data_IF_474727347417
#
_entry.id   IF_474727347417
#
_cell.length_a   1.000
_cell.length_b   1.000
_cell.length_c   1.000
_cell.angle_alpha   90.00
_cell.angle_beta   90.00
_cell.angle_gamma   90.00
#
_symmetry.space_group_name_H-M   'P 1'
#
loop_
_entity.id
_entity.type
_entity.pdbx_description
1 polymer ?
#
# COMPACT_ATOMS: atom_id res chain seq x y z
N UNK A 1 -6.03 12.78 -15.76
CA UNK A 1 -4.91 12.20 -15.68
C UNK A 1 -3.75 12.95 -15.63
N UNK A 2 -2.79 13.42 -14.69
CA UNK A 2 -1.85 14.32 -14.96
C UNK A 2 -0.71 14.30 -15.81
N UNK A 3 -0.08 15.70 -16.34
CA UNK A 3 1.06 15.05 -16.93
C UNK A 3 2.06 14.78 -16.24
N UNK A 4 2.26 14.72 -15.09
CA UNK A 4 3.51 14.27 -14.41
C UNK A 4 2.99 12.41 -14.26
N UNK A 5 1.82 11.94 -14.05
CA UNK A 5 1.79 10.34 -13.72
C UNK A 5 1.94 9.79 -15.49
N UNK A 6 1.97 10.38 -16.74
CA UNK A 6 2.61 10.17 -17.48
C UNK A 6 4.04 10.20 -17.84
N UNK A 7 4.73 10.98 -17.43
CA UNK A 7 6.35 11.03 -17.46
C UNK A 7 6.77 9.60 -16.82
N UNK A 8 5.89 9.14 -15.25
CA UNK A 8 6.59 7.87 -14.91
C UNK A 8 6.20 6.91 -15.66
N UNK A 9 5.16 6.68 -16.32
CA UNK A 9 4.37 5.28 -16.89
C UNK A 9 5.81 5.52 -18.34
N UNK A 10 6.12 6.85 -19.16
CA UNK A 10 7.01 6.80 -20.23
C UNK A 10 8.10 5.84 -19.84
N UNK A 11 8.89 6.51 -18.39
CA UNK A 11 10.10 6.14 -18.06
C UNK A 11 9.95 4.66 -17.48
N UNK A 12 9.17 4.16 -17.06
CA UNK A 12 8.83 2.84 -16.56
C UNK A 12 8.35 1.81 -17.67
N UNK A 13 7.87 2.17 -19.10
CA UNK A 13 8.05 1.14 -20.27
C UNK A 13 10.06 1.20 -20.91
N UNK A 14 10.17 2.20 -20.28
CA UNK A 14 12.01 2.79 -21.34
C UNK A 14 12.71 1.67 -20.52
N UNK A 15 12.54 1.87 -18.98
CA UNK A 15 13.04 0.85 -18.16
C UNK A 15 12.31 -0.70 -18.86
N UNK A 16 11.51 -0.76 -18.73
CA UNK A 16 11.10 -2.38 -18.95
C UNK A 16 11.43 -3.01 -20.58
N UNK A 17 11.87 -1.72 -21.80
CA UNK A 17 12.15 -2.07 -23.27
C UNK A 17 13.69 -2.57 -22.51
N UNK A 18 14.33 -1.40 -22.07
CA UNK A 18 15.98 -2.55 -21.85
C UNK A 18 16.11 -3.38 -21.31
N UNK A 19 15.39 -3.53 -19.64
CA UNK A 19 15.53 -4.99 -19.60
C UNK A 19 15.00 -6.50 -20.36
N UNK A 20 14.31 -5.91 -20.76
CA UNK A 20 13.61 -7.43 -22.24
C UNK A 20 14.55 -7.60 -23.31
N UNK A 21 15.29 -6.49 -23.76
CA UNK A 21 16.37 -6.45 -24.54
C UNK A 21 17.64 -6.93 -24.41
N UNK A 22 18.32 -6.54 -22.50
CA UNK A 22 19.27 -7.15 -21.97
C UNK A 22 19.14 -8.70 -21.96
N UNK A 23 17.69 -9.38 -21.79
CA UNK A 23 17.30 -10.83 -21.36
C UNK A 23 17.82 -11.48 -22.76
N UNK A 24 17.02 -10.79 -24.04
CA UNK A 24 16.92 -11.08 -25.43
C UNK A 24 18.38 -11.50 -26.20
N UNK A 25 19.53 -10.12 -25.41
CA UNK A 25 20.94 -10.10 -25.84
C UNK A 25 21.53 -11.58 -25.03
N UNK A 26 20.93 -11.96 -23.86
CA UNK A 26 21.56 -12.82 -23.05
C UNK A 26 20.94 -14.39 -23.70
N UNK A 27 20.00 -14.67 -24.03
CA UNK A 27 19.33 -15.39 -24.66
C UNK A 27 20.21 -16.13 -26.07
N UNK A 28 20.72 -14.78 -26.70
CA UNK A 28 21.17 -14.94 -28.10
C UNK A 28 22.91 -15.55 -27.88
N UNK A 29 23.49 -14.63 -26.87
CA UNK A 29 24.79 -15.18 -26.18
C UNK A 29 25.20 -16.40 -25.39
N UNK A 30 23.96 -16.69 -25.01
CA UNK A 30 24.26 -17.91 -24.14
C UNK A 30 23.21 -19.22 -23.77
N UNK A 31 22.12 -18.42 -24.83
CA UNK A 31 20.85 -19.55 -24.55
C UNK A 31 21.17 -21.01 -25.11
N UNK A 32 21.90 -20.97 -26.28
CA UNK A 32 22.46 -22.49 -27.04
C UNK A 32 23.35 -23.08 -25.95
N UNK A 33 24.03 -22.66 -25.04
CA UNK A 33 24.89 -22.99 -24.25
C UNK A 33 24.44 -24.08 -23.23
N UNK A 34 23.43 -22.94 -22.60
CA UNK A 34 22.40 -23.30 -21.49
C UNK A 34 21.67 -24.80 -21.83
N UNK A 35 21.16 -24.80 -22.91
CA UNK A 35 20.77 -25.98 -23.73
C UNK A 35 21.24 -27.17 -24.07
N UNK A 36 22.44 -27.10 -24.21
CA UNK A 36 22.98 -27.39 -24.45
C UNK A 36 23.99 -28.25 -22.85
N UNK A 37 23.79 -28.01 -21.88
CA UNK A 37 24.10 -28.05 -20.65
C UNK A 37 22.85 -28.75 -20.13
N UNK A 38 21.71 -28.77 -20.24
CA UNK A 38 20.77 -29.70 -20.24
C UNK A 38 19.69 -29.06 -19.67
N UNK A 39 19.16 -27.53 -19.57
CA UNK A 39 18.49 -26.64 -18.37
C UNK A 39 16.78 -27.49 -19.60
N UNK A 40 16.20 -27.45 -18.28
CA UNK A 40 14.80 -27.97 -18.74
C UNK A 40 13.79 -26.49 -18.74
N UNK A 41 14.42 -25.67 -18.56
CA UNK A 41 13.73 -23.99 -18.54
C UNK A 41 14.18 -23.76 -19.83
N UNK A 42 13.27 -23.02 -20.57
CA UNK A 42 13.39 -22.02 -22.13
C UNK A 42 14.31 -20.94 -21.01
N UNK A 43 15.20 -20.87 -21.99
CA UNK A 43 17.10 -19.68 -21.87
C UNK A 43 16.07 -18.15 -21.04
N UNK A 44 15.12 -18.09 -21.96
CA UNK A 44 14.78 -16.56 -22.11
C UNK A 44 13.89 -16.25 -20.69
N UNK A 45 12.91 -17.98 -19.99
CA UNK A 45 12.60 -18.01 -18.52
C UNK A 45 13.69 -17.77 -17.80
N UNK A 46 14.66 -18.54 -17.78
CA UNK A 46 15.79 -18.78 -16.91
C UNK A 46 16.98 -17.40 -16.54
N UNK A 47 17.16 -16.22 -17.49
CA UNK A 47 17.19 -15.19 -17.40
C UNK A 47 16.33 -14.45 -16.40
N UNK A 48 15.10 -14.22 -17.10
CA UNK A 48 13.77 -13.41 -16.44
C UNK A 48 14.20 -13.71 -15.03
N UNK A 49 14.46 -14.93 -14.31
CA UNK A 49 14.34 -15.31 -13.16
C UNK A 49 15.82 -15.06 -12.69
N UNK A 50 16.61 -15.05 -13.13
CA UNK A 50 18.05 -14.59 -12.58
C UNK A 50 18.11 -13.14 -12.71
N UNK A 51 17.29 -12.61 -13.43
CA UNK A 51 17.16 -11.01 -13.10
C UNK A 51 16.01 -10.53 -11.93
N UNK A 52 14.87 -11.30 -11.90
CA UNK A 52 14.07 -11.08 -10.61
C UNK A 52 14.55 -11.30 -9.09
N UNK A 53 15.67 -12.64 -9.47
CA UNK A 53 16.06 -12.69 -8.13
C UNK A 53 17.44 -11.89 -7.15
N UNK A 54 18.36 -11.47 -8.63
CA UNK A 54 19.22 -10.48 -8.68
C UNK A 54 18.26 -9.13 -7.98
N UNK A 55 17.50 -8.46 -8.96
CA UNK A 55 16.89 -7.33 -7.84
C UNK A 55 15.93 -7.47 -7.02
N UNK A 56 15.28 -8.89 -6.41
CA UNK A 56 14.87 -9.31 -5.02
C UNK A 56 15.90 -9.07 -4.05
N UNK A 57 17.11 -9.66 -4.27
CA UNK A 57 18.40 -9.35 -3.77
C UNK A 57 18.67 -7.75 -2.97
N UNK A 58 18.97 -7.47 -4.28
CA UNK A 58 19.49 -5.74 -3.98
C UNK A 58 18.33 -4.90 -3.53
N UNK A 59 16.99 -5.23 -3.41
CA UNK A 59 15.62 -4.76 -2.94
C UNK A 59 15.59 -4.92 -1.23
N UNK A 60 15.84 -6.15 -0.83
CA UNK A 60 16.25 -6.51 0.33
C UNK A 60 17.50 -6.05 1.19
N UNK A 61 18.52 -4.86 0.22
CA UNK A 61 19.94 -4.92 0.88
C UNK A 61 20.49 -6.24 1.18
N UNK A 62 20.35 -6.98 0.32
CA UNK A 62 21.37 -8.15 -0.07
C UNK A 62 22.45 -8.16 -0.64
N UNK A 63 23.22 -9.24 -0.47
CA UNK A 63 24.61 -9.28 -1.15
C UNK A 63 23.76 -10.00 -2.27
N UNK A 64 23.66 -9.82 -3.64
CA UNK A 64 23.52 -10.45 -4.68
C UNK A 64 24.30 -12.03 -5.13
N UNK A 65 25.37 -11.56 -4.83
CA UNK A 65 26.36 -12.81 -5.31
C UNK A 65 26.49 -14.17 -4.24
N UNK A 66 26.48 -13.18 -2.79
CA UNK A 66 26.24 -14.78 -1.86
C UNK A 66 24.88 -14.63 -0.93
N UNK A 67 24.32 -14.04 -1.64
CA UNK A 67 22.93 -13.94 -0.90
C UNK A 67 22.69 -14.10 0.38
N UNK A 68 23.53 -13.12 1.27
CA UNK A 68 23.35 -12.65 2.63
C UNK A 68 23.39 -11.43 2.54
N UNK A 69 23.23 -11.32 4.26
CA UNK A 69 22.96 -9.57 4.74
C UNK A 69 21.87 -8.39 4.42
N UNK A 70 20.27 -9.43 3.70
CA UNK A 70 19.72 -8.98 3.62
C UNK A 70 18.36 -8.30 4.85
N UNK A 71 18.15 -7.81 4.58
CA UNK A 71 16.31 -7.00 5.11
C UNK A 71 15.27 -8.14 5.39
N UNK A 72 14.93 -9.09 6.56
CA UNK A 72 13.73 -9.68 6.26
C UNK A 72 12.36 -8.76 5.87
N UNK A 73 11.97 -7.29 6.48
CA UNK A 73 11.49 -7.25 6.76
C UNK A 73 11.08 -6.42 5.40
N UNK A 74 11.77 -6.02 4.65
CA UNK A 74 11.85 -5.35 3.50
C UNK A 74 10.90 -7.01 2.32
N UNK A 75 12.13 -8.04 2.48
CA UNK A 75 12.24 -9.14 1.81
C UNK A 75 10.38 -9.31 2.26
N UNK A 76 9.66 -9.59 3.26
CA UNK A 76 8.48 -10.21 3.61
C UNK A 76 7.43 -9.23 2.52
N UNK A 77 7.89 -8.14 3.09
CA UNK A 77 7.07 -6.65 2.03
C UNK A 77 6.85 -6.72 1.26
N UNK A 78 7.81 -7.13 -0.04
CA UNK A 78 7.99 -7.73 -1.35
C UNK A 78 7.14 -9.18 -1.76
N UNK A 79 7.40 -10.06 -0.97
CA UNK A 79 7.07 -11.46 -1.35
C UNK A 79 5.32 -10.94 -0.99
N UNK A 80 5.10 -10.70 -0.21
CA UNK A 80 3.73 -10.14 0.54
C UNK A 80 2.89 -9.40 -1.01
N UNK A 81 3.64 -8.55 -1.57
CA UNK A 81 3.18 -7.83 -2.69
C UNK A 81 2.99 -8.82 -4.04
N UNK A 82 3.71 -9.70 -4.11
CA UNK A 82 3.40 -10.49 -5.37
C UNK A 82 2.07 -11.62 -4.57
N UNK A 83 2.42 -12.20 -3.49
CA UNK A 83 1.11 -13.36 -2.98
C UNK A 83 -0.22 -12.55 -3.72
N UNK A 84 -0.15 -10.97 -2.90
CA UNK A 84 -1.55 -10.20 -3.32
C UNK A 84 -2.25 -10.37 -4.10
N UNK A 85 -0.83 -9.98 -5.51
CA UNK A 85 -1.10 -10.07 -6.94
C UNK A 85 -2.18 -11.97 -7.54
N UNK A 86 -1.05 -12.75 -7.00
CA UNK A 86 -1.33 -14.15 -7.25
C UNK A 86 -3.03 -14.22 -6.23
N UNK A 87 -3.74 -13.94 -5.03
CA UNK A 87 -4.53 -14.03 -4.75
C UNK A 87 -6.08 -13.69 -5.63
N UNK A 88 -5.65 -12.68 -6.18
CA UNK A 88 -6.53 -11.25 -7.26
C UNK A 88 -6.51 -12.70 -8.29
N UNK A 89 -5.62 -12.71 -9.08
CA UNK A 89 -6.38 -13.92 -10.47
C UNK A 89 -6.67 -15.07 -9.83
N UNK A 90 -6.71 -15.66 -8.65
CA UNK A 90 -7.38 -16.59 -8.31
C UNK A 90 -8.64 -16.78 -8.21
N UNK A 91 -9.10 -15.45 -7.61
CA UNK A 91 -10.26 -14.98 -7.82
C UNK A 91 -10.93 -14.46 -8.91
N UNK A 92 -9.88 -13.74 -10.21
CA UNK A 92 -10.59 -13.56 -11.53
C UNK A 92 -10.51 -15.04 -11.91
N UNK A 93 -10.08 -15.79 -11.75
CA UNK A 93 -9.88 -17.34 -12.59
C UNK A 93 -11.41 -18.01 -12.04
N UNK A 94 -11.95 -16.94 -11.11
CA UNK A 94 -13.00 -18.56 -10.43
C UNK A 94 -12.30 -19.42 -9.51
N UNK A 95 -11.38 -19.62 -9.54
CA UNK A 95 -10.76 -20.91 -8.79
C UNK A 95 -11.12 -20.47 -6.96
N UNK A 96 -12.10 -21.57 -6.40
CA UNK A 96 -12.01 -21.54 -5.44
C UNK A 96 -10.35 -22.34 -4.66
N UNK A 97 -10.38 -22.00 -3.58
CA UNK A 97 -8.89 -21.78 -3.40
C UNK A 97 -8.52 -22.88 -3.20
N UNK A 98 -8.22 -24.10 -3.99
CA UNK A 98 -7.91 -25.34 -4.21
C UNK A 98 -6.87 -26.31 -3.70
N UNK A 99 -5.64 -25.19 -2.60
CA UNK A 99 -4.60 -25.31 -1.59
C UNK A 99 -4.98 -25.04 -0.06
N UNK A 100 -6.18 -25.18 0.06
CA UNK A 100 -6.02 -25.05 1.65
C UNK A 100 -5.61 -26.38 2.64
N UNK A 101 -4.62 -26.79 1.77
CA UNK A 101 -4.32 -27.93 2.34
C UNK A 101 -2.57 -27.62 3.00
N UNK A 102 -2.29 -26.30 2.68
CA UNK A 102 -0.92 -26.04 4.09
C UNK A 102 -1.68 -24.96 4.77
N UNK A 103 -2.16 -24.97 5.92
CA UNK A 103 -2.54 -23.98 6.91
C UNK A 103 -1.63 -22.79 6.69
N UNK A 104 -2.61 -21.46 6.21
CA UNK A 104 -1.98 -20.86 5.94
C UNK A 104 -0.94 -19.59 6.80
N UNK A 105 0.20 -19.60 6.89
CA UNK A 105 1.14 -19.54 8.45
C UNK A 105 0.45 -18.09 9.54
N UNK A 106 0.90 -18.64 10.71
CA UNK A 106 0.03 -17.55 11.27
C UNK A 106 0.14 -16.45 10.95
N UNK A 107 1.39 -15.74 10.35
CA UNK A 107 1.97 -14.28 10.46
C UNK A 107 0.89 -13.97 8.98
N UNK A 108 0.58 -14.58 8.37
CA UNK A 108 -0.67 -14.47 7.14
C UNK A 108 -2.25 -14.32 7.58
N UNK A 109 -2.84 -14.89 8.44
CA UNK A 109 -3.98 -15.01 8.91
C UNK A 109 -3.91 -13.40 9.66
N UNK A 110 -3.02 -13.00 10.39
CA UNK A 110 -3.13 -12.02 11.16
C UNK A 110 -3.01 -11.01 10.27
N UNK A 111 -1.82 -10.62 9.40
CA UNK A 111 -1.64 -9.53 8.24
C UNK A 111 -3.15 -9.58 7.51
N UNK A 112 -3.65 -10.94 7.12
CA UNK A 112 -4.83 -10.31 6.24
C UNK A 112 -5.92 -9.76 7.32
N UNK A 113 -6.02 -9.84 8.97
CA UNK A 113 -7.07 -9.93 9.76
C UNK A 113 -6.70 -8.28 9.85
N UNK A 114 -5.45 -7.84 9.83
CA UNK A 114 -5.01 -6.81 10.06
C UNK A 114 -5.64 -5.42 8.78
N UNK A 115 -5.12 -6.03 7.81
CA UNK A 115 -5.89 -5.25 6.48
C UNK A 115 -6.87 -5.04 6.61
N UNK A 116 -8.09 -6.31 6.72
CA UNK A 116 -9.29 -5.96 6.52
C UNK A 116 -9.76 -4.75 7.55
N UNK A 117 -9.12 -5.26 8.77
CA UNK A 117 -9.35 -4.06 10.26
C UNK A 117 -9.42 -3.19 9.96
N UNK A 118 -8.19 -2.77 9.15
CA UNK A 118 -8.01 -1.51 8.51
C UNK A 118 -8.97 -0.96 7.12
N UNK A 119 -9.32 -1.39 6.65
CA UNK A 119 -10.21 -1.04 5.72
C UNK A 119 -11.89 -1.23 6.52
N UNK A 120 -11.88 -1.85 7.19
CA UNK A 120 -13.19 -1.54 7.76
C UNK A 120 -13.04 -0.29 8.68
N UNK A 121 -12.40 -0.01 9.66
CA UNK A 121 -11.98 0.96 9.96
C UNK A 121 -12.15 2.36 9.13
N UNK A 122 -11.82 2.42 7.98
CA UNK A 122 -11.67 3.68 6.86
C UNK A 122 -12.83 3.59 6.12
N UNK A 123 -13.46 2.11 5.97
CA UNK A 123 -15.12 2.52 5.44
C UNK A 123 -16.03 3.24 6.53
N UNK A 124 -15.92 3.04 8.05
CA UNK A 124 -16.65 3.20 9.26
C UNK A 124 -16.06 4.82 9.09
N UNK A 125 -15.20 5.14 9.68
CA UNK A 125 -14.45 6.88 9.52
C UNK A 125 -15.00 7.39 8.32
N UNK A 126 -14.75 6.95 7.07
CA UNK A 126 -15.76 7.61 5.88
C UNK A 126 -17.15 7.82 5.98
N UNK A 127 -17.93 6.38 6.61
CA UNK A 127 -19.76 6.76 6.80
C UNK A 127 -19.61 7.66 7.77
N UNK A 128 -19.15 7.65 8.64
CA UNK A 128 -18.87 8.60 10.10
C UNK A 128 -18.77 9.95 9.98
N UNK A 129 -17.91 10.31 8.76
CA UNK A 129 -17.39 11.63 8.47
C UNK A 129 -18.58 12.11 7.23
N UNK A 130 -19.29 11.47 6.39
CA UNK A 130 -20.24 11.91 5.78
C UNK A 130 -21.29 12.16 6.23
N UNK A 131 -22.03 11.17 7.31
CA UNK A 131 -23.10 10.94 7.88
C UNK A 131 -23.38 12.84 9.00
N UNK A 132 -21.60 12.83 9.60
CA UNK A 132 -21.49 13.98 10.78
C UNK A 132 -21.57 15.52 9.69
N UNK A 133 -20.92 15.46 8.06
CA UNK A 133 -20.93 16.41 7.61
C UNK A 133 -22.41 16.91 6.97
N UNK A 134 -22.79 15.74 6.76
CA UNK A 134 -24.63 16.48 6.17
C UNK A 134 -25.30 16.95 7.40
N UNK A 135 -25.18 16.44 8.62
CA UNK A 135 -25.91 16.99 9.95
C UNK A 135 -25.42 18.15 10.65
N UNK A 136 -24.08 18.48 10.53
CA UNK A 136 -23.65 19.29 10.61
C UNK A 136 -24.55 20.88 9.58
N UNK A 137 -23.91 20.51 8.24
CA UNK A 137 -24.92 21.01 6.89
C UNK A 137 -26.23 21.60 7.27
N UNK A 138 -27.01 20.40 7.74
CA UNK A 138 -28.05 21.41 8.18
C UNK A 138 -28.19 21.98 9.68
N UNK A 139 -27.59 21.51 10.27
CA UNK A 139 -27.66 22.11 11.57
C UNK A 139 -27.48 23.51 11.69
N UNK A 140 -26.62 24.61 9.78
CA UNK A 140 -26.21 25.69 10.25
C UNK A 140 -27.27 26.65 9.53
N UNK A 141 -28.54 25.75 9.07
CA UNK A 141 -29.66 26.28 8.87
C UNK A 141 -30.43 27.08 9.97
N UNK A 142 -30.90 26.59 10.84
CA UNK A 142 -31.38 26.99 12.18
C UNK A 142 -30.00 27.27 13.22
N UNK A 143 -29.15 27.32 13.29
CA UNK A 143 -28.08 27.98 14.22
C UNK A 143 -26.63 28.05 13.15
N UNK A 144 -26.15 29.35 12.90
CA UNK A 144 -25.14 29.24 12.02
C UNK A 144 -23.27 29.45 12.89
N UNK A 145 -24.00 29.41 14.23
CA UNK A 145 -22.65 29.72 15.15
C UNK A 145 -21.86 28.68 15.53
N UNK A 146 -22.97 27.16 15.24
CA UNK A 146 -22.76 25.71 15.66
C UNK A 146 -21.12 25.32 15.11
N UNK A 147 -20.46 25.68 14.31
CA UNK A 147 -18.95 25.48 14.06
C UNK A 147 -18.29 26.24 14.89
N UNK A 148 -18.31 27.65 15.38
CA UNK A 148 -17.63 28.14 16.44
C UNK A 148 -17.48 27.32 17.77
N UNK A 149 -18.78 27.05 18.45
CA UNK A 149 -19.35 26.43 19.44
C UNK A 149 -18.57 25.25 19.14
N UNK A 150 -18.49 24.19 18.48
CA UNK A 150 -17.64 23.12 18.35
C UNK A 150 -16.16 23.17 18.42
N UNK A 151 -16.03 23.97 17.52
CA UNK A 151 -14.24 24.25 17.80
C UNK A 151 -13.58 25.00 19.11
N UNK A 152 -14.57 25.69 19.41
CA UNK A 152 -14.51 26.44 21.68
C UNK A 152 -14.53 25.19 22.01
N UNK A 153 -15.64 23.85 21.93
CA UNK A 153 -15.41 23.08 23.09
C UNK A 153 -14.26 21.81 22.59
N UNK A 154 -13.48 21.82 21.56
CA UNK A 154 -12.36 21.14 21.70
C UNK A 154 -11.26 22.08 22.19
N UNK A 155 -11.04 23.46 21.91
CA UNK A 155 -10.01 24.29 22.59
C UNK A 155 -10.20 23.98 24.36
N UNK A 156 -11.71 24.32 24.66
CA UNK A 156 -11.99 24.42 26.14
C UNK A 156 -11.44 23.07 26.63
N UNK A 157 -11.77 21.84 26.40
CA UNK A 157 -10.86 20.56 26.62
C UNK A 157 -9.57 20.57 26.93
N UNK A 158 -8.89 21.52 25.40
CA UNK A 158 -7.53 21.35 25.95
C UNK A 158 -7.26 22.06 27.29
N UNK A 159 -7.51 22.98 27.57
CA UNK A 159 -7.23 24.11 28.40
C UNK A 159 -7.58 23.38 29.84
N UNK A 160 -8.31 22.79 29.69
CA UNK A 160 -8.55 21.68 31.39
C UNK A 160 -7.44 20.57 31.65
N UNK A 161 -6.49 20.19 30.91
CA UNK A 161 -5.81 19.19 31.03
C UNK A 161 -4.47 19.42 31.45
N UNK A 162 -3.95 20.37 31.42
CA UNK A 162 -2.58 21.03 31.87
C UNK A 162 -2.25 20.09 33.22
N UNK A 163 -1.21 20.01 33.48
CA UNK A 163 0.07 19.90 32.46
C UNK A 163 -0.09 18.23 31.64
N UNK A 164 0.51 18.25 30.57
CA UNK A 164 0.06 17.44 29.47
C UNK A 164 1.33 16.61 28.97
N UNK A 165 1.26 15.88 28.87
CA UNK A 165 1.92 14.64 28.09
C UNK A 165 2.05 14.79 26.71
N UNK A 166 2.86 14.72 25.96
CA UNK A 166 3.06 14.01 24.40
C UNK A 166 1.75 13.41 23.71
N UNK A 167 1.08 12.61 23.96
CA UNK A 167 0.05 11.70 23.77
C UNK A 167 -1.21 12.72 23.95
N UNK A 168 -1.61 13.41 25.19
CA UNK A 168 -2.43 14.13 25.30
C UNK A 168 -2.37 15.57 24.24
N UNK A 169 -0.83 15.72 23.75
CA UNK A 169 -1.02 17.14 23.09
C UNK A 169 -1.29 16.17 21.51
N UNK A 170 -0.85 15.48 21.02
CA UNK A 170 -1.22 14.76 19.67
C UNK A 170 -2.80 14.19 19.67
N UNK A 171 -3.33 13.94 21.03
CA UNK A 171 -4.93 13.39 20.47
C UNK A 171 -6.05 15.02 20.13
N UNK A 172 -5.10 15.96 20.91
CA UNK A 172 -5.95 17.26 20.66
C UNK A 172 -5.11 18.21 19.67
N UNK A 173 -4.41 17.66 18.86
CA UNK A 173 -4.27 18.22 17.39
C UNK A 173 -4.77 17.35 16.32
N UNK A 174 -5.09 16.24 16.46
CA UNK A 174 -6.17 15.55 16.06
C UNK A 174 -7.23 15.57 15.62
N UNK A 175 -8.00 16.08 16.80
CA UNK A 175 -9.52 16.82 17.46
C UNK A 175 -9.80 17.69 16.66
N UNK A 176 -8.74 18.64 16.70
CA UNK A 176 -8.55 20.24 15.65
C UNK A 176 -8.86 19.76 14.61
N UNK A 177 -8.04 19.13 13.85
CA UNK A 177 -8.09 18.53 12.76
C UNK A 177 -9.33 17.94 11.83
N UNK A 178 -9.64 17.04 12.83
CA UNK A 178 -11.34 16.31 12.49
C UNK A 178 -12.26 17.67 12.44
N UNK A 179 -12.66 17.95 13.66
CA UNK A 179 -13.58 19.43 13.94
C UNK A 179 -13.82 20.75 12.84
N UNK A 180 -12.34 20.24 12.49
CA UNK A 180 -12.26 21.38 10.92
C UNK A 180 -13.01 20.43 9.65
N UNK A 181 -12.45 19.24 9.47
CA UNK A 181 -12.88 18.68 8.63
C UNK A 181 -13.93 18.46 8.65
N UNK A 182 -14.90 18.34 9.33
CA UNK A 182 -16.19 17.95 9.45
C UNK A 182 -17.20 19.22 8.88
N UNK A 183 -16.87 20.35 9.81
CA UNK A 183 -17.22 21.84 9.73
C UNK A 183 -16.98 22.26 8.34
N UNK A 184 -15.84 21.43 7.56
CA UNK A 184 -16.01 22.46 6.13
C UNK A 184 -17.27 22.36 5.29
N UNK A 185 -18.03 22.91 4.53
CA UNK A 185 -19.11 22.84 3.70
C UNK A 185 -18.19 22.53 2.27
N UNK A 186 -19.37 21.09 2.29
CA UNK A 186 -17.83 20.57 0.90
C UNK A 186 -18.56 21.50 -0.64
N UNK A 187 -19.27 22.87 -0.73
CA UNK A 187 -18.34 23.74 -1.91
C UNK A 187 -17.43 23.98 -1.71
N UNK A 188 -16.22 24.12 -1.24
CA UNK A 188 -15.04 24.92 -1.20
C UNK A 188 -13.72 24.08 -0.98
N UNK A 189 -14.31 22.58 -1.25
CA UNK A 189 -12.87 21.75 -1.69
C UNK A 189 -12.37 21.91 -3.26
N UNK A 190 -11.50 23.42 -3.37
CA UNK A 190 -10.60 23.46 -4.24
C UNK A 190 -9.59 23.59 -4.20
#
# INVERSE_FOLDING_TARGET
>A
MNKESNLVVEADKLLMAAVYEAIDNAVRAAGPELQAAGSRIPPRDYFADGVMRHLFLRLCGADPEENTGGDPETAWKILYAGRSVARRWERERGSRPTLRMKKDRPEDIEKNESERQQLALSAENFALTTIIRELVSHARASDPEITDRLKAAVHARHARLEPLSDTDREFTERAKRFVTLLTFPPDQER
#
